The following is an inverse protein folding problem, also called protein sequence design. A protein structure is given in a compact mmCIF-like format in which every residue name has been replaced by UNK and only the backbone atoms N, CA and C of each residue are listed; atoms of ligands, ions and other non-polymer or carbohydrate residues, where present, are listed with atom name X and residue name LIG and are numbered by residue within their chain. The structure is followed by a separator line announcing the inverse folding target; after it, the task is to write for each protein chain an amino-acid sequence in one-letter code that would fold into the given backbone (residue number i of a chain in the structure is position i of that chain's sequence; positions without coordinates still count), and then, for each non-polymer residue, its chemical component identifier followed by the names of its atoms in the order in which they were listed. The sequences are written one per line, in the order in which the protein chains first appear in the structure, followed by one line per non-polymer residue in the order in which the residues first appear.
data_IF_424300759219
#
_entry.id   IF_424300759219
#
_cell.length_a   1.000
_cell.length_b   1.000
_cell.length_c   1.000
_cell.angle_alpha   90.00
_cell.angle_beta   90.00
_cell.angle_gamma   90.00
#
_symmetry.space_group_name_H-M   'P 1'
#
loop_
_entity.id
_entity.type
_entity.pdbx_description
1 polymer ?
#
# COMPACT_ATOMS: atom_id res chain seq x y z
N UNK A 1 42.59 13.89 3.05
CA UNK A 1 43.03 12.94 2.88
C UNK A 1 44.33 12.32 3.80
N UNK A 2 45.47 11.85 3.95
CA UNK A 2 46.07 11.33 5.16
C UNK A 2 46.22 12.02 6.22
N UNK A 3 46.29 13.51 6.42
CA UNK A 3 46.45 14.06 7.67
C UNK A 3 45.21 14.18 8.70
N UNK A 4 43.61 14.20 8.30
CA UNK A 4 42.48 13.91 8.40
C UNK A 4 41.80 12.79 7.60
N UNK A 5 41.98 11.74 7.84
CA UNK A 5 41.16 10.54 7.38
C UNK A 5 39.23 10.63 7.70
N UNK A 6 39.00 11.37 8.23
CA UNK A 6 37.91 11.47 8.94
C UNK A 6 37.08 13.08 7.90
N UNK A 7 37.88 13.71 7.80
CA UNK A 7 37.29 14.80 6.44
C UNK A 7 36.76 13.99 5.37
N UNK A 8 37.72 12.54 5.08
CA UNK A 8 37.53 12.47 3.77
C UNK A 8 37.07 11.19 3.33
N UNK A 9 37.00 10.63 4.07
CA UNK A 9 36.48 8.62 4.22
C UNK A 9 34.98 8.38 4.74
N UNK A 10 33.96 8.36 4.28
CA UNK A 10 32.82 7.63 5.24
C UNK A 10 33.01 6.34 5.94
N UNK A 11 33.57 5.59 5.40
CA UNK A 11 34.40 4.43 6.02
C UNK A 11 35.67 4.38 6.20
N UNK A 12 36.50 4.51 7.11
CA UNK A 12 37.81 4.07 8.03
C UNK A 12 38.53 2.76 7.34
N UNK A 13 37.63 2.13 6.90
CA UNK A 13 38.13 0.70 6.50
C UNK A 13 38.57 0.57 5.15
N UNK A 14 37.99 1.62 3.97
CA UNK A 14 38.67 1.79 2.70
C UNK A 14 39.89 2.68 2.61
N UNK A 15 39.97 3.49 4.09
CA UNK A 15 40.99 4.52 4.35
C UNK A 15 42.52 3.72 4.54
N UNK A 16 41.97 2.72 5.45
CA UNK A 16 43.24 1.82 6.33
C UNK A 16 43.89 0.54 4.77
N UNK A 17 42.62 0.20 3.80
CA UNK A 17 43.13 -0.27 2.66
C UNK A 17 43.88 0.42 1.62
N UNK A 18 43.55 1.55 1.61
CA UNK A 18 44.47 2.55 0.78
C UNK A 18 45.31 3.03 0.79
N UNK A 19 45.73 2.81 2.66
CA UNK A 19 46.78 2.77 2.98
C UNK A 19 47.96 1.70 3.13
N UNK A 20 47.34 1.20 3.32
CA UNK A 20 47.72 -0.54 2.81
C UNK A 20 48.69 -0.51 1.44
N UNK A 21 47.97 -0.47 0.27
CA UNK A 21 48.45 -0.53 -0.37
C UNK A 21 49.40 0.52 -1.11
N UNK A 22 49.05 1.70 -0.31
CA UNK A 22 50.28 3.00 -0.62
C UNK A 22 51.46 2.72 -0.06
N UNK A 23 51.32 1.87 1.51
CA UNK A 23 52.70 1.40 2.28
C UNK A 23 53.46 0.10 1.57
N UNK A 24 52.62 -0.53 1.14
CA UNK A 24 53.37 -1.73 -0.19
C UNK A 24 53.72 -1.48 -1.22
N UNK A 25 53.53 -0.51 -2.02
CA UNK A 25 53.85 0.64 -3.20
C UNK A 25 55.33 1.01 -2.75
N UNK A 26 55.18 1.37 -1.79
CA UNK A 26 56.32 1.86 -1.01
C UNK A 26 57.86 1.17 -0.91
N UNK A 27 57.29 0.03 -0.37
CA UNK A 27 58.04 -1.13 0.21
C UNK A 27 58.59 -2.22 -1.34
N UNK A 28 57.46 -2.19 -2.66
CA UNK A 28 58.10 -2.68 -3.79
C UNK A 28 59.54 -2.14 -4.21
N UNK A 29 60.12 -3.05 -4.57
CA UNK A 29 61.83 -2.65 -5.26
C UNK A 29 62.02 -3.09 -6.21
N UNK A 30 61.06 -4.10 -6.66
CA UNK A 30 61.01 -4.94 -8.26
C UNK A 30 59.90 -4.72 -8.87
N UNK A 31 59.71 -4.59 -10.35
CA UNK A 31 58.86 -4.87 -11.49
C UNK A 31 57.72 -5.55 -11.04
N UNK A 32 57.92 -7.18 -10.52
CA UNK A 32 57.43 -7.69 -10.48
C UNK A 32 56.58 -7.61 -9.12
N UNK A 33 57.39 -6.90 -7.67
CA UNK A 33 56.53 -6.44 -6.94
C UNK A 33 55.41 -5.90 -7.28
N UNK A 34 55.86 -4.47 -8.12
CA UNK A 34 55.02 -3.65 -8.64
C UNK A 34 54.06 -4.12 -9.52
N UNK A 35 54.17 -5.46 -9.97
CA UNK A 35 53.01 -5.55 -10.85
C UNK A 35 51.81 -6.63 -9.76
N UNK A 36 52.10 -7.11 -8.53
CA UNK A 36 51.25 -8.04 -7.99
C UNK A 36 50.68 -6.84 -7.22
N UNK A 37 51.31 -5.52 -6.98
CA UNK A 37 49.94 -4.28 -6.51
C UNK A 37 49.05 -4.05 -7.12
N UNK A 38 49.14 -4.13 -8.75
CA UNK A 38 48.12 -4.06 -9.69
C UNK A 38 46.76 -4.90 -9.20
N UNK A 39 47.36 -5.78 -9.18
CA UNK A 39 46.05 -6.95 -8.58
C UNK A 39 45.40 -6.58 -7.32
N UNK A 40 46.48 -6.22 -6.00
CA UNK A 40 45.87 -6.05 -4.46
C UNK A 40 45.15 -4.37 -4.76
N UNK A 41 45.73 -3.56 -5.75
CA UNK A 41 44.80 -2.33 -5.87
C UNK A 41 43.62 -2.46 -6.23
N UNK A 42 42.87 -3.42 -7.53
CA UNK A 42 42.04 -3.79 -8.03
C UNK A 42 41.12 -4.46 -7.19
N UNK A 43 42.01 -5.08 -6.27
CA UNK A 43 40.77 -6.03 -5.04
C UNK A 43 40.13 -5.16 -4.19
N UNK A 44 40.84 -3.74 -3.44
CA UNK A 44 40.70 -2.45 -3.29
C UNK A 44 39.79 -1.66 -3.71
N UNK A 45 40.05 -1.47 -5.09
CA UNK A 45 38.86 -0.83 -5.85
C UNK A 45 37.65 -1.43 -5.78
N UNK A 46 37.17 -2.60 -6.17
CA UNK A 46 36.44 -3.32 -6.21
C UNK A 46 35.47 -2.91 -4.40
N UNK A 47 36.34 -3.52 -3.50
CA UNK A 47 35.84 -3.52 -1.91
C UNK A 47 35.27 -1.96 -1.86
N UNK A 48 35.64 -1.10 -2.32
CA UNK A 48 35.43 0.61 -2.28
C UNK A 48 34.21 0.67 -3.05
N UNK A 49 34.52 0.15 -4.55
CA UNK A 49 33.37 0.45 -5.59
C UNK A 49 32.17 -0.15 -5.29
N UNK A 50 32.49 -1.19 -4.90
CA UNK A 50 30.97 -2.06 -4.81
C UNK A 50 30.54 -2.23 -2.95
N UNK A 51 31.24 -1.83 -1.76
CA UNK A 51 31.75 -1.61 -0.34
C UNK A 51 31.58 -2.98 0.27
N UNK A 52 30.44 -2.79 1.55
CA UNK A 52 30.72 -4.12 2.66
C UNK A 52 29.42 -5.33 1.73
N UNK A 53 29.17 -5.52 0.35
CA UNK A 53 28.67 -6.98 0.30
C UNK A 53 29.22 -7.87 0.22
N UNK A 54 28.47 -8.77 0.45
CA UNK A 54 28.85 -10.61 0.25
C UNK A 54 28.79 -10.99 -1.03
N UNK A 55 29.39 -12.08 -1.09
CA UNK A 55 29.51 -12.84 -1.96
C UNK A 55 28.42 -12.72 -3.01
N UNK A 56 27.60 -13.93 -1.86
CA UNK A 56 26.50 -13.99 -2.58
C UNK A 56 25.30 -12.81 -3.61
N UNK A 57 25.47 -11.48 -1.94
CA UNK A 57 24.71 -10.54 -2.44
C UNK A 57 25.31 -9.58 -3.57
N UNK A 58 26.53 -9.54 -4.36
CA UNK A 58 26.93 -9.07 -5.42
C UNK A 58 26.10 -10.63 -6.85
N UNK A 59 26.35 -11.66 -6.23
CA UNK A 59 25.27 -13.02 -7.23
C UNK A 59 23.94 -12.93 -7.60
N UNK A 60 23.69 -12.19 -6.20
CA UNK A 60 22.29 -11.97 -6.79
C UNK A 60 21.97 -10.93 -7.55
N UNK A 61 22.65 -9.48 -7.52
CA UNK A 61 22.35 -8.14 -8.01
C UNK A 61 22.73 -8.80 -9.63
N UNK A 62 23.83 -9.31 -9.95
CA UNK A 62 23.89 -10.07 -11.30
C UNK A 62 23.60 -10.54 -12.04
N UNK A 63 22.41 -11.74 -11.13
CA UNK A 63 21.77 -12.38 -11.69
C UNK A 63 20.28 -11.88 -11.47
N UNK A 64 19.97 -10.97 -11.06
CA UNK A 64 18.61 -9.89 -11.43
C UNK A 64 19.07 -9.00 -12.60
N UNK A 65 20.21 -7.95 -12.58
CA UNK A 65 20.84 -7.71 -14.14
C UNK A 65 20.40 -8.78 -14.78
N UNK A 66 21.29 -9.59 -15.44
CA UNK A 66 20.96 -10.45 -16.11
C UNK A 66 19.68 -11.10 -16.72
N UNK A 67 18.88 -11.35 -15.88
CA UNK A 67 17.53 -11.87 -15.83
C UNK A 67 16.21 -10.54 -16.46
N UNK A 68 16.92 -9.04 -16.39
CA UNK A 68 15.95 -7.95 -16.24
C UNK A 68 16.41 -7.48 -17.98
N UNK A 69 18.19 -8.01 -18.59
CA UNK A 69 18.15 -7.99 -20.00
C UNK A 69 17.49 -8.56 -20.84
N UNK A 70 18.06 -10.21 -19.82
CA UNK A 70 17.06 -11.00 -20.71
C UNK A 70 15.62 -10.49 -21.48
N UNK A 71 14.74 -10.82 -20.28
CA UNK A 71 13.59 -10.31 -20.70
C UNK A 71 13.38 -9.13 -21.45
N UNK A 72 14.26 -7.78 -20.69
CA UNK A 72 14.00 -6.27 -22.15
C UNK A 72 14.43 -6.77 -23.13
N UNK A 73 15.57 -7.17 -23.45
CA UNK A 73 16.15 -7.77 -25.10
C UNK A 73 14.88 -8.48 -25.90
N UNK A 74 14.29 -9.64 -24.83
CA UNK A 74 13.32 -10.77 -25.64
C UNK A 74 14.16 -11.85 -25.69
N UNK A 75 15.25 -12.56 -24.77
CA UNK A 75 16.11 -13.68 -24.94
C UNK A 75 14.71 -14.78 -24.93
N UNK A 76 14.93 -16.01 -25.55
CA UNK A 76 14.74 -17.37 -25.47
C UNK A 76 14.23 -17.48 -24.31
N UNK A 77 13.27 -18.30 -24.06
CA UNK A 77 12.92 -19.29 -23.17
C UNK A 77 13.87 -19.69 -22.52
N UNK A 78 15.29 -20.21 -22.88
CA UNK A 78 16.12 -21.17 -22.49
C UNK A 78 16.74 -20.27 -21.71
N UNK A 79 17.08 -19.22 -22.09
CA UNK A 79 17.91 -18.09 -21.47
C UNK A 79 17.47 -17.55 -20.66
N UNK A 80 16.05 -16.82 -20.81
CA UNK A 80 15.01 -16.51 -19.62
C UNK A 80 14.97 -17.47 -18.31
N UNK A 81 15.10 -19.19 -18.58
CA UNK A 81 14.88 -20.41 -17.77
C UNK A 81 16.22 -20.02 -17.07
N UNK A 82 17.32 -20.16 -17.58
CA UNK A 82 18.89 -20.08 -17.15
C UNK A 82 18.73 -18.94 -15.98
N UNK A 83 18.56 -18.05 -16.58
CA UNK A 83 18.56 -16.37 -15.90
C UNK A 83 17.53 -16.42 -14.75
N UNK A 84 16.63 -16.88 -15.00
CA UNK A 84 15.66 -17.24 -13.23
C UNK A 84 16.36 -18.39 -12.19
N UNK A 85 16.37 -19.40 -13.07
CA UNK A 85 17.89 -20.33 -12.26
C UNK A 85 18.77 -20.05 -11.80
N UNK A 86 19.89 -19.15 -11.95
CA UNK A 86 20.74 -18.28 -11.47
C UNK A 86 19.96 -17.33 -10.78
N UNK A 87 19.18 -17.02 -10.60
CA UNK A 87 18.52 -15.44 -9.61
C UNK A 87 18.05 -16.52 -8.64
N UNK A 88 17.42 -17.77 -8.46
CA UNK A 88 16.66 -18.63 -7.82
C UNK A 88 18.32 -18.99 -7.07
N UNK A 89 19.16 -19.80 -7.16
CA UNK A 89 20.22 -20.14 -6.84
C UNK A 89 21.41 -18.84 -5.78
N UNK A 90 21.15 -17.60 -6.42
CA UNK A 90 21.93 -16.11 -5.53
C UNK A 90 21.12 -15.92 -4.42
N UNK A 91 19.85 -16.02 -4.72
CA UNK A 91 18.97 -15.61 -3.66
C UNK A 91 18.86 -16.36 -2.56
N UNK A 92 18.75 -17.78 -2.74
CA UNK A 92 18.70 -18.63 -2.06
C UNK A 92 20.29 -18.71 -1.08
N UNK A 93 21.89 -18.19 -1.71
CA UNK A 93 22.84 -17.96 -0.88
C UNK A 93 23.08 -16.55 -0.48
N UNK A 94 22.08 -15.77 -0.43
CA UNK A 94 21.93 -14.84 -0.37
C UNK A 94 21.03 -14.55 1.45
N UNK A 95 19.77 -15.45 1.31
CA UNK A 95 19.07 -15.04 2.64
C UNK A 95 18.99 -16.54 3.54
N UNK A 96 20.47 -17.23 3.36
CA UNK A 96 21.54 -18.17 4.11
C UNK A 96 22.62 -17.65 4.52
N UNK A 97 23.15 -16.49 3.80
CA UNK A 97 24.21 -15.83 4.55
C UNK A 97 23.54 -14.77 5.41
N UNK A 98 22.49 -14.20 5.05
CA UNK A 98 21.38 -13.27 5.93
C UNK A 98 21.20 -13.51 7.15
N UNK A 99 20.39 -14.58 7.18
CA UNK A 99 20.08 -15.69 8.26
C UNK A 99 21.44 -16.42 9.17
N UNK A 100 22.38 -16.74 8.72
CA UNK A 100 23.62 -16.57 9.51
C UNK A 100 23.79 -15.27 10.10
N UNK A 101 24.04 -14.34 9.48
CA UNK A 101 24.52 -13.01 9.88
C UNK A 101 24.00 -12.53 10.60
N UNK A 102 22.22 -13.16 10.67
CA UNK A 102 21.20 -12.22 11.77
C UNK A 102 21.21 -13.14 13.36
N UNK A 103 21.84 -14.72 12.76
CA UNK A 103 22.04 -15.31 13.91
C UNK A 103 23.10 -15.08 15.00
N UNK A 104 24.21 -14.42 14.22
CA UNK A 104 25.58 -13.79 14.63
C UNK A 104 25.58 -12.84 15.14
N UNK A 105 24.42 -11.79 15.32
CA UNK A 105 24.27 -10.82 16.14
C UNK A 105 23.50 -10.19 17.45
N UNK A 106 23.93 -10.59 18.41
CA UNK A 106 22.57 -10.95 19.38
C UNK A 106 21.81 -10.06 19.77
N UNK A 107 22.05 -8.68 19.03
CA UNK A 107 21.28 -7.72 19.26
C UNK A 107 20.40 -7.68 17.62
N UNK A 108 20.03 -8.76 16.86
CA UNK A 108 18.86 -8.52 15.88
C UNK A 108 17.49 -8.99 16.40
N UNK A 109 17.09 -7.91 16.43
CA UNK A 109 15.36 -8.63 16.61
C UNK A 109 14.94 -9.68 16.70
N UNK A 110 13.94 -10.28 17.81
CA UNK A 110 13.70 -11.78 17.69
C UNK A 110 12.69 -12.11 16.62
N UNK A 111 12.64 -12.50 15.34
CA UNK A 111 12.30 -12.24 14.38
C UNK A 111 11.53 -14.07 14.28
N UNK A 112 10.82 -14.03 15.39
CA UNK A 112 9.89 -15.25 14.95
C UNK A 112 8.43 -14.97 16.05
N UNK A 113 7.76 -13.81 15.87
CA UNK A 113 6.05 -13.73 15.97
C UNK A 113 5.89 -12.02 15.81
N UNK A 114 4.54 -12.16 15.15
CA UNK A 114 3.59 -11.06 14.60
C UNK A 114 4.40 -9.83 13.77
N UNK A 115 5.59 -9.99 13.30
CA UNK A 115 6.37 -9.48 11.99
C UNK A 115 5.29 -10.26 11.00
N UNK A 116 5.17 -9.34 9.95
CA UNK A 116 4.96 -9.54 8.43
C UNK A 116 5.80 -10.17 7.72
N UNK A 117 6.52 -11.46 8.68
CA UNK A 117 8.39 -11.58 7.61
C UNK A 117 7.47 -11.82 6.29
N UNK A 118 8.83 -11.32 5.57
CA UNK A 118 9.21 -11.67 4.32
C UNK A 118 9.26 -13.60 4.29
N UNK A 119 7.71 -14.30 3.92
CA UNK A 119 8.14 -15.99 3.99
C UNK A 119 8.58 -16.04 2.53
N UNK A 120 9.97 -17.15 2.98
CA UNK A 120 10.12 -17.43 1.59
C UNK A 120 9.39 -18.09 0.39
N UNK A 121 8.19 -18.32 0.90
CA UNK A 121 6.90 -18.88 -0.07
C UNK A 121 6.38 -17.67 -0.45
N UNK A 122 6.62 -16.31 -0.33
CA UNK A 122 6.05 -15.49 -0.91
C UNK A 122 7.14 -14.66 -2.14
N UNK A 123 8.11 -14.44 -1.88
CA UNK A 123 9.53 -14.37 -2.94
C UNK A 123 9.67 -15.37 -3.49
N UNK A 124 9.13 -17.11 -3.30
CA UNK A 124 9.25 -18.08 -4.42
C UNK A 124 7.76 -17.60 -5.36
N UNK A 125 6.33 -17.06 -4.71
CA UNK A 125 5.98 -16.86 -5.72
C UNK A 125 5.86 -16.23 -6.50
N UNK A 126 6.31 -15.01 -6.35
CA UNK A 126 6.80 -13.47 -6.73
C UNK A 126 7.85 -14.08 -7.51
N UNK A 127 9.05 -15.04 -7.77
CA UNK A 127 9.76 -15.68 -8.62
C UNK A 127 8.80 -16.67 -9.44
N UNK A 128 8.37 -17.08 -9.32
CA UNK A 128 7.53 -17.91 -10.22
C UNK A 128 6.72 -17.38 -10.87
N UNK A 129 5.81 -15.87 -10.28
CA UNK A 129 5.53 -15.50 -11.15
C UNK A 129 5.92 -14.49 -12.10
N UNK A 130 7.28 -14.03 -12.22
CA UNK A 130 8.48 -13.29 -12.37
C UNK A 130 8.92 -14.44 -13.68
N UNK A 131 9.05 -15.67 -13.62
CA UNK A 131 9.13 -16.64 -14.55
C UNK A 131 8.08 -16.52 -15.92
N UNK A 132 6.64 -17.32 -15.44
CA UNK A 132 5.97 -16.87 -16.18
C UNK A 132 5.43 -15.76 -16.93
N UNK A 133 5.60 -14.42 -16.38
CA UNK A 133 5.48 -13.27 -17.55
C UNK A 133 6.57 -13.13 -18.21
N UNK A 134 8.14 -13.52 -17.85
CA UNK A 134 9.32 -14.01 -18.91
C UNK A 134 8.44 -14.44 -19.81
N UNK A 135 8.44 -15.63 -19.93
CA UNK A 135 7.35 -17.16 -20.36
C UNK A 135 6.35 -16.60 -21.23
N UNK A 136 5.48 -15.99 -21.28
CA UNK A 136 4.22 -15.29 -21.53
C UNK A 136 4.47 -14.07 -23.04
N UNK A 137 5.53 -13.71 -22.33
CA UNK A 137 6.04 -12.05 -22.72
C UNK A 137 5.46 -11.03 -22.67
N UNK A 138 5.12 -10.60 -21.08
CA UNK A 138 4.14 -9.97 -20.64
C UNK A 138 5.48 -9.19 -19.75
N UNK A 139 6.69 -8.41 -20.75
CA UNK A 139 7.84 -8.09 -20.34
C UNK A 139 7.99 -6.94 -19.01
N UNK A 140 6.88 -5.88 -19.22
CA UNK A 140 6.57 -5.02 -18.63
C UNK A 140 5.86 -5.14 -17.21
N UNK A 141 5.40 -6.64 -16.68
CA UNK A 141 4.83 -6.77 -15.90
C UNK A 141 5.76 -7.87 -14.95
N UNK A 142 6.31 -8.60 -15.51
CA UNK A 142 7.93 -8.97 -15.16
C UNK A 142 8.79 -8.10 -14.75
N UNK A 143 9.45 -6.86 -15.36
CA UNK A 143 9.70 -5.94 -15.02
C UNK A 143 9.61 -4.87 -13.60
N UNK A 144 8.20 -4.89 -13.76
CA UNK A 144 7.96 -4.51 -12.13
C UNK A 144 7.53 -4.93 -11.41
N UNK A 145 7.50 -6.44 -11.45
CA UNK A 145 8.16 -7.25 -10.24
C UNK A 145 9.26 -7.62 -9.98
N UNK A 146 10.44 -7.56 -10.93
CA UNK A 146 11.26 -7.63 -10.48
C UNK A 146 11.83 -6.18 -9.68
N UNK A 147 11.67 -4.96 -10.28
CA UNK A 147 11.66 -3.82 -9.18
C UNK A 147 11.11 -3.92 -7.60
N UNK A 148 10.29 -4.32 -7.59
CA UNK A 148 9.33 -4.67 -6.46
C UNK A 148 10.20 -5.43 -5.37
N UNK A 149 10.90 -6.61 -6.05
CA UNK A 149 11.54 -7.16 -5.43
C UNK A 149 13.24 -6.44 -5.09
N UNK A 150 13.55 -5.40 -5.30
CA UNK A 150 14.62 -5.14 -5.53
C UNK A 150 14.25 -3.98 -4.43
N UNK A 151 13.26 -2.96 -4.42
CA UNK A 151 12.91 -2.46 -3.32
C UNK A 151 12.67 -3.25 -2.09
N UNK A 152 11.58 -4.14 -2.15
CA UNK A 152 11.68 -5.04 -0.64
C UNK A 152 13.09 -5.53 -0.78
N UNK A 153 14.24 -6.01 -1.02
CA UNK A 153 15.56 -6.10 -0.46
C UNK A 153 16.39 -4.83 0.01
N UNK A 154 16.33 -3.93 -0.87
CA UNK A 154 16.67 -2.49 -0.18
C UNK A 154 16.32 -2.20 1.08
N UNK A 155 14.54 -2.39 1.68
CA UNK A 155 14.58 -2.03 2.76
C UNK A 155 14.45 -3.13 3.50
N UNK A 156 15.14 -4.37 3.41
CA UNK A 156 15.54 -5.51 4.02
C UNK A 156 17.04 -5.17 4.67
N UNK A 157 17.55 -4.08 4.23
CA UNK A 157 18.84 -3.79 4.64
C UNK A 157 18.57 -1.92 5.37
N UNK A 158 17.65 -1.48 4.87
CA UNK A 158 17.70 0.06 5.52
C UNK A 158 17.00 -0.13 6.92
N UNK A 159 15.88 -1.13 7.34
CA UNK A 159 15.85 -1.43 8.18
C UNK A 159 16.78 -1.67 9.46
N UNK A 160 17.76 -2.16 9.13
CA UNK A 160 19.24 -2.69 9.98
C UNK A 160 19.35 -1.25 10.89
N UNK A 161 19.33 -0.04 9.71
CA UNK A 161 20.25 1.13 10.79
C UNK A 161 19.53 1.78 11.34
N UNK A 162 17.99 1.87 11.22
CA UNK A 162 16.57 2.58 12.39
C UNK A 162 16.81 1.66 13.30
N UNK A 163 17.16 2.17 14.71
CA UNK A 163 17.57 1.29 16.07
C UNK A 163 17.37 2.57 16.89
N UNK A 164 16.67 3.56 17.48
CA UNK A 164 16.63 4.31 18.49
C UNK A 164 15.31 4.05 19.54
N UNK A 165 15.69 4.10 21.03
CA UNK A 165 14.69 4.65 21.53
C UNK A 165 13.41 3.48 22.09
N UNK A 166 13.89 3.61 23.37
CA UNK A 166 12.33 2.85 23.62
C UNK A 166 11.21 3.43 23.64
N UNK A 167 11.27 4.93 23.82
CA UNK A 167 9.90 5.49 23.25
C UNK A 167 9.67 5.91 21.66
N UNK A 168 9.84 5.37 20.89
CA UNK A 168 9.49 4.60 19.48
C UNK A 168 8.81 3.46 19.88
N UNK A 169 8.97 2.57 20.46
CA UNK A 169 8.63 1.61 21.01
C UNK A 169 6.98 1.89 21.47
N UNK A 170 6.72 2.47 22.05
CA UNK A 170 5.58 3.03 22.78
C UNK A 170 4.87 4.07 21.70
N UNK A 171 5.35 4.80 21.05
CA UNK A 171 4.27 5.27 19.91
C UNK A 171 4.11 4.32 19.14
N UNK A 172 4.64 3.23 18.63
CA UNK A 172 4.35 2.56 17.78
C UNK A 172 3.41 1.40 18.34
N UNK A 173 3.05 1.40 19.51
CA UNK A 173 2.38 1.25 20.12
C UNK A 173 0.52 1.72 20.34
N UNK A 174 0.99 2.76 19.90
CA UNK A 174 -0.76 3.55 19.53
C UNK A 174 -0.94 4.00 18.43
N UNK A 175 -0.05 4.24 16.98
CA UNK A 175 -0.47 3.72 15.81
C UNK A 175 -0.72 2.07 15.15
N UNK A 176 -0.57 1.32 16.19
CA UNK A 176 -1.05 -0.46 15.87
C UNK A 176 -2.60 -0.04 16.20
N UNK A 177 -2.85 0.44 17.80
CA UNK A 177 -4.18 0.30 18.06
C UNK A 177 -5.05 1.69 17.02
N UNK A 178 -4.43 2.36 16.51
CA UNK A 178 -5.45 3.34 15.70
C UNK A 178 -5.54 3.00 14.81
N UNK A 179 -4.66 1.64 13.85
CA UNK A 179 -4.92 1.09 12.60
C UNK A 179 -5.56 -0.23 13.22
N UNK A 180 -5.97 -0.78 14.20
CA UNK A 180 -7.05 -1.58 14.84
C UNK A 180 -8.72 -0.97 15.01
N UNK A 181 -8.47 0.25 15.47
CA UNK A 181 -10.05 1.26 15.53
C UNK A 181 -10.56 1.46 14.06
N UNK A 182 -9.49 1.67 12.92
CA UNK A 182 -9.88 2.17 11.98
C UNK A 182 -10.05 1.19 10.93
N UNK A 183 -9.87 0.19 11.33
CA UNK A 183 -10.17 -1.21 10.64
C UNK A 183 -11.90 -1.82 10.81
N UNK A 184 -12.18 -1.71 12.91
CA UNK A 184 -13.21 -2.14 13.35
C UNK A 184 -14.60 -1.41 13.54
N UNK A 185 -13.67 -0.02 13.20
CA UNK A 185 -14.64 0.48 13.08
C UNK A 185 -15.55 0.59 11.02
N UNK A 186 -14.53 0.55 10.04
CA UNK A 186 -14.88 0.42 8.67
C UNK A 186 -15.75 -1.19 8.59
N UNK A 187 -15.01 -2.22 9.44
CA UNK A 187 -16.25 -3.39 9.41
C UNK A 187 -17.23 -3.38 10.25
N UNK A 188 -17.58 -2.67 10.86
CA UNK A 188 -18.72 -1.93 11.98
C UNK A 188 -19.61 -1.26 10.94
N UNK A 189 -19.20 -0.40 10.26
CA UNK A 189 -19.69 0.13 9.39
C UNK A 189 -20.58 -0.28 7.80
N UNK A 190 -19.52 -1.51 7.54
CA UNK A 190 -20.20 -2.17 6.49
C UNK A 190 -21.45 -3.08 6.95
N UNK A 191 -20.92 -3.39 8.59
CA UNK A 191 -22.37 -4.94 9.01
C UNK A 191 -23.98 -3.53 9.48
N UNK A 192 -23.27 -2.73 10.12
CA UNK A 192 -24.58 -1.65 9.68
C UNK A 192 -25.31 -0.80 8.76
N UNK A 193 -24.54 -0.69 7.87
CA UNK A 193 -25.66 -0.83 5.94
C UNK A 193 -25.78 -1.68 5.86
N UNK A 194 -25.84 -3.35 5.74
CA UNK A 194 -25.38 -4.95 5.74
C UNK A 194 -27.07 -4.50 6.12
N UNK A 195 -26.97 -4.53 7.69
CA UNK A 195 -27.69 -4.43 8.73
C UNK A 195 -29.53 -3.58 8.19
N UNK A 196 -29.10 -2.60 8.07
CA UNK A 196 -29.96 -1.37 7.35
C UNK A 196 -30.18 -2.08 6.26
N UNK A 197 -29.86 -1.95 4.63
CA UNK A 197 -30.26 -2.52 3.54
C UNK A 197 -31.21 -4.08 3.70
N UNK A 198 -30.51 -5.10 4.58
CA UNK A 198 -31.61 -6.01 5.08
C UNK A 198 -33.50 -5.45 5.54
N UNK A 199 -33.11 -4.53 6.47
CA UNK A 199 -34.75 -3.83 6.74
C UNK A 199 -35.40 -3.44 5.66
N UNK A 200 -34.52 -2.58 5.17
CA UNK A 200 -35.04 -1.43 3.81
C UNK A 200 -35.97 -2.58 2.45
N UNK A 201 -35.33 -4.08 2.64
CA UNK A 201 -35.56 -4.66 1.68
C UNK A 201 -36.91 -5.75 1.79
N UNK A 202 -37.06 -5.78 3.71
CA UNK A 202 -38.42 -6.60 4.14
C UNK A 202 -39.57 -5.62 3.60
N UNK A 203 -39.21 -3.57 4.20
CA UNK A 203 -40.25 -2.99 3.83
C UNK A 203 -41.05 -2.99 2.83
N UNK A 204 -39.98 -2.96 1.76
CA UNK A 204 -40.20 -3.32 -0.03
C UNK A 204 -41.47 -3.95 0.19
N UNK A 205 -40.94 -5.20 0.44
CA UNK A 205 -41.37 -6.66 0.14
C UNK A 205 -43.16 -6.95 0.92
N UNK A 206 -42.89 -6.09 1.85
CA UNK A 206 -44.66 -6.51 2.72
C UNK A 206 -45.35 -5.56 1.87
N UNK A 207 -44.91 -4.21 1.85
CA UNK A 207 -46.01 -3.13 1.29
C UNK A 207 -46.47 -3.37 -0.40
N UNK A 208 -45.85 -4.15 -1.07
CA UNK A 208 -46.32 -4.98 -2.21
C UNK A 208 -47.01 -6.18 -1.95
N UNK A 209 -47.62 -7.08 -0.88
CA UNK A 209 -48.43 -7.83 -0.78
C UNK A 209 -49.54 -7.61 -0.12
N UNK A 210 -50.13 -6.51 0.30
CA UNK A 210 -51.41 -6.28 1.11
C UNK A 210 -52.26 -5.60 -0.12
N UNK A 211 -51.35 -4.68 -1.54
CA UNK A 211 -51.89 -4.28 -2.80
C UNK A 211 -52.31 -4.95 -3.22
N UNK A 212 -52.60 -6.64 -2.93
CA UNK A 212 -52.99 -7.09 -4.06
C UNK A 212 -53.95 -8.79 -3.39
N UNK A 213 -54.68 -8.36 -2.83
CA UNK A 213 -55.39 -9.28 -1.61
C UNK A 213 -56.67 -8.67 -1.55
N UNK A 214 -57.62 -7.77 -2.43
CA UNK A 214 -58.63 -7.47 -2.67
C UNK A 214 -58.96 -7.32 -4.75
N UNK A 215 -60.65 -7.14 -4.51
CA UNK A 215 -60.88 -7.68 -5.78
C UNK A 215 -60.47 -7.96 -6.97
N UNK A 216 -60.48 -9.73 -7.20
CA UNK A 216 -61.49 -10.01 -8.02
C UNK A 216 -61.49 -11.80 -7.91
N UNK A 217 -62.69 -12.30 -8.76
CA UNK A 217 -63.02 -13.61 -8.59
C UNK A 217 -62.96 -14.43 -9.98
N UNK A 218 -63.35 -15.97 -9.86
CA UNK A 218 -63.67 -16.29 -11.41
C UNK A 218 -62.03 -16.60 -12.17
N UNK A 219 -62.45 -17.93 -12.51
CA UNK A 219 -61.79 -18.51 -13.31
C UNK A 219 -60.37 -18.50 -14.35
N UNK A 220 -59.28 -19.25 -13.91
CA UNK A 220 -58.72 -19.86 -14.68
C UNK A 220 -58.44 -21.42 -14.71
N UNK A 221 -58.93 -22.44 -15.35
CA UNK A 221 -58.74 -23.72 -15.05
C UNK A 221 -57.52 -23.82 -16.36
N UNK A 222 -56.62 -25.00 -16.05
CA UNK A 222 -55.84 -25.39 -17.11
C UNK A 222 -54.65 -26.47 -16.59
N UNK A 223 -54.93 -27.81 -17.15
CA UNK A 223 -54.03 -28.95 -16.40
C UNK A 223 -53.17 -28.72 -18.25
N UNK A 224 -51.70 -28.86 -17.83
CA UNK A 224 -50.92 -30.35 -18.25
C UNK A 224 -50.15 -30.23 -17.43
N UNK A 225 -49.02 -31.40 -17.19
CA UNK A 225 -48.53 -32.38 -16.09
C UNK A 225 -47.31 -32.97 -16.73
N UNK A 226 -45.68 -32.63 -15.94
CA UNK A 226 -44.76 -33.40 -15.76
C UNK A 226 -43.99 -33.70 -14.54
N UNK A 227 -43.95 -34.78 -14.27
CA UNK A 227 -43.05 -34.69 -12.63
C UNK A 227 -41.86 -34.34 -12.76
N UNK A 228 -40.94 -34.53 -11.40
CA UNK A 228 -40.35 -34.11 -10.94
C UNK A 228 -40.12 -35.61 -9.91
N UNK A 229 -38.93 -36.18 -9.79
CA UNK A 229 -38.75 -37.45 -8.77
C UNK A 229 -38.22 -36.90 -7.74
N UNK A 230 -37.91 -37.57 -6.15
CA UNK A 230 -37.17 -36.92 -4.89
C UNK A 230 -36.12 -37.07 -5.52
N UNK A 231 -35.48 -35.86 -5.67
CA UNK A 231 -33.97 -35.62 -5.33
C UNK A 231 -33.71 -34.93 -4.11
N UNK A 232 -32.33 -34.59 -3.77
CA UNK A 232 -31.79 -33.92 -2.68
C UNK A 232 -32.27 -32.24 -2.87
N UNK A 233 -32.34 -32.09 -1.56
CA UNK A 233 -32.34 -30.44 -0.71
C UNK A 233 -31.44 -29.74 -1.59
N UNK A 234 -30.91 -29.28 -2.58
CA UNK A 234 -29.66 -28.63 -2.83
C UNK A 234 -30.12 -26.84 -3.72
N UNK A 235 -30.76 -26.43 -2.87
CA UNK A 235 -31.02 -24.96 -3.86
C UNK A 235 -29.93 -24.05 -3.90
N UNK A 236 -29.26 -23.69 -5.73
CA UNK A 236 -28.03 -23.19 -5.59
C UNK A 236 -28.37 -21.99 -5.39
N UNK A 237 -29.83 -20.99 -5.35
CA UNK A 237 -29.87 -19.54 -4.79
C UNK A 237 -30.20 -19.81 -2.64
N UNK A 238 -29.46 -19.85 -2.32
CA UNK A 238 -29.12 -20.11 -0.86
C UNK A 238 -29.29 -18.25 -0.20
N UNK A 239 -30.89 -18.05 -0.54
CA UNK A 239 -31.33 -16.91 0.36
C UNK A 239 -31.30 -16.61 2.08
N UNK A 240 -30.64 -15.86 2.51
CA UNK A 240 -30.69 -15.74 4.12
C UNK A 240 -31.98 -15.83 3.92
N UNK A 241 -32.06 -16.63 5.32
CA UNK A 241 -33.99 -16.09 6.22
C UNK A 241 -34.04 -14.70 6.51
N UNK A 242 -35.23 -14.51 5.95
CA UNK A 242 -35.46 -13.21 6.60
C UNK A 242 -34.96 -13.36 8.52
N UNK A 243 -34.26 -11.90 9.21
CA UNK A 243 -34.56 -12.02 10.21
C UNK A 243 -36.02 -11.34 11.01
N UNK A 244 -35.96 -12.14 12.33
CA UNK A 244 -36.93 -11.93 13.20
C UNK A 244 -36.79 -10.65 13.93
N UNK A 245 -37.73 -9.74 14.19
CA UNK A 245 -37.76 -8.47 14.56
C UNK A 245 -37.22 -8.44 16.17
N UNK A 246 -37.01 -9.62 16.49
CA UNK A 246 -35.83 -9.84 18.33
C UNK A 246 -34.24 -9.85 17.53
N UNK A 247 -34.26 -10.49 17.19
CA UNK A 247 -32.86 -10.75 16.16
C UNK A 247 -32.18 -9.70 15.51
N UNK A 248 -33.17 -8.71 15.33
CA UNK A 248 -32.64 -7.54 14.41
C UNK A 248 -32.41 -6.58 15.20
N UNK A 249 -32.91 -6.30 16.78
CA UNK A 249 -32.69 -5.69 17.61
C UNK A 249 -31.52 -5.98 18.25
N UNK A 250 -31.09 -7.72 18.50
CA UNK A 250 -30.32 -7.93 19.20
C UNK A 250 -29.31 -7.71 18.64
N UNK A 251 -29.18 -7.49 17.28
CA UNK A 251 -27.81 -7.34 16.12
C UNK A 251 -27.62 -5.40 16.19
N UNK A 252 -28.72 -4.44 16.49
CA UNK A 252 -28.66 -3.33 16.11
C UNK A 252 -27.92 -2.91 18.06
N UNK A 253 -28.43 -3.78 19.24
CA UNK A 253 -27.77 -3.82 20.41
C UNK A 253 -26.26 -4.26 20.40
N UNK A 254 -26.09 -5.47 19.49
CA UNK A 254 -24.18 -5.70 19.40
C UNK A 254 -23.71 -4.68 18.53
N UNK A 255 -24.30 -3.89 17.35
CA UNK A 255 -23.46 -2.99 16.85
C UNK A 255 -23.24 -1.54 18.00
N UNK A 256 -24.01 -1.33 18.46
CA UNK A 256 -24.40 -0.65 19.42
C UNK A 256 -23.01 -0.45 20.73
N UNK A 257 -23.62 -1.52 21.03
CA UNK A 257 -22.04 -1.98 21.99
C UNK A 257 -20.73 -2.07 21.90
N UNK A 258 -20.68 -2.24 20.51
CA UNK A 258 -19.33 -2.28 19.70
C UNK A 258 -18.87 -0.77 19.53
N UNK A 259 -20.10 0.07 19.20
CA UNK A 259 -19.25 1.30 18.69
C UNK A 259 -18.53 2.14 19.91
N UNK A 260 -19.90 2.28 20.96
CA UNK A 260 -19.19 2.72 22.25
C UNK A 260 -17.66 1.85 22.90
N UNK A 261 -17.26 0.71 22.53
CA UNK A 261 -16.21 0.42 22.58
C UNK A 261 -15.08 0.96 22.22
N UNK A 262 -15.37 1.16 20.82
CA UNK A 262 -14.54 2.14 19.98
C UNK A 262 -14.04 2.90 20.26
N UNK A 263 -15.58 4.73 20.69
CA UNK A 263 -15.00 5.48 21.37
C UNK A 263 -14.26 5.66 22.27
N UNK A 264 -14.80 4.31 23.10
CA UNK A 264 -13.80 4.27 24.41
C UNK A 264 -12.04 3.66 24.27
N UNK A 265 -12.23 3.12 23.02
CA UNK A 265 -10.55 2.78 22.91
C UNK A 265 -9.90 4.20 22.54
N UNK A 266 -10.77 4.84 21.75
CA UNK A 266 -9.75 6.12 20.96
C UNK A 266 -9.85 7.44 22.13
N UNK A 267 -10.75 7.22 23.06
CA UNK A 267 -10.59 8.16 24.12
C UNK A 267 -9.01 7.38 24.95
N UNK A 268 -9.20 5.97 25.01
CA UNK A 268 -8.05 5.30 25.87
C UNK A 268 -6.70 5.90 24.84
N UNK A 269 -6.23 6.03 23.66
CA UNK A 269 -5.27 6.36 22.88
C UNK A 269 -4.88 7.75 22.97
N UNK A 270 -6.16 8.56 22.77
CA UNK A 270 -6.14 10.33 23.37
C UNK A 270 -5.17 9.92 24.53
N UNK A 271 -5.44 9.80 25.52
CA UNK A 271 -5.35 9.82 26.71
C UNK A 271 -3.81 9.08 27.10
N UNK A 272 -3.62 8.55 26.41
CA UNK A 272 -1.92 7.86 25.96
C UNK A 272 -0.87 8.55 24.97
N UNK A 273 -2.00 9.71 23.70
CA UNK A 273 -0.84 10.58 23.64
C UNK A 273 -0.76 11.77 24.43
N UNK A 274 -1.79 12.24 24.77
CA UNK A 274 -1.38 13.02 25.90
C UNK A 274 -0.55 12.79 27.46
N UNK A 275 -0.16 11.66 27.24
CA UNK A 275 0.60 10.95 28.98
C UNK A 275 1.91 11.05 28.08
N UNK A 276 2.13 10.99 26.43
CA UNK A 276 3.64 11.26 26.25
C UNK A 276 3.89 12.69 25.66
N UNK A 277 3.16 13.69 26.16
CA UNK A 277 3.25 15.15 25.40
C UNK A 277 3.66 15.38 24.34
N UNK A 278 2.00 14.71 23.48
CA UNK A 278 1.28 14.81 21.96
C UNK A 278 0.33 15.28 22.51
N UNK A 279 -0.01 16.55 22.02
CA UNK A 279 -1.14 17.17 22.30
C UNK A 279 -2.25 16.12 20.86
N UNK A 280 -3.45 15.64 21.51
CA UNK A 280 -4.56 15.33 20.28
C UNK A 280 -5.20 16.15 19.64
N UNK A 281 -4.86 15.78 18.10
CA UNK A 281 -5.51 17.11 17.26
C UNK A 281 -7.08 16.85 17.24
N UNK A 282 -7.52 17.52 17.07
CA UNK A 282 -8.90 18.08 16.31
C UNK A 282 -9.79 16.68 15.78
N UNK A 283 -8.97 15.91 14.93
CA UNK A 283 -9.57 14.96 13.85
C UNK A 283 -9.89 13.88 15.04
N UNK A 284 -8.88 13.61 15.97
CA UNK A 284 -9.83 12.27 17.17
C UNK A 284 -10.63 12.79 18.24
N UNK A 285 -10.76 14.39 18.29
CA UNK A 285 -11.77 14.53 18.89
C UNK A 285 -13.42 15.00 17.70
N UNK A 286 -12.94 15.25 16.64
CA UNK A 286 -14.28 15.07 15.85
C UNK A 286 -14.76 13.53 15.59
N UNK A 287 -14.10 12.87 15.66
CA UNK A 287 -14.22 11.14 15.24
C UNK A 287 -14.70 10.58 16.91
N UNK A 288 -14.30 11.28 17.72
CA UNK A 288 -15.06 10.25 18.92
C UNK A 288 -16.19 11.11 19.64
N UNK A 289 -16.52 12.51 18.89
CA UNK A 289 -18.00 12.48 18.79
C UNK A 289 -19.07 12.03 17.82
N UNK A 290 -18.57 12.32 16.68
CA UNK A 290 -19.31 11.27 15.48
C UNK A 290 -19.36 9.86 15.74
N UNK A 291 -18.66 9.04 16.88
CA UNK A 291 -18.88 7.59 16.74
C UNK A 291 -20.07 7.50 18.42
N UNK A 292 -19.86 8.40 19.60
CA UNK A 292 -20.81 8.44 19.66
C UNK A 292 -22.42 8.87 19.53
N UNK A 293 -22.41 9.57 18.00
CA UNK A 293 -23.81 9.98 17.42
C UNK A 293 -24.26 9.01 16.99
N UNK A 294 -23.09 7.88 16.53
CA UNK A 294 -23.47 6.56 15.87
C UNK A 294 -23.88 5.69 16.67
N UNK A 295 -23.67 5.65 18.42
CA UNK A 295 -23.89 4.83 19.35
C UNK A 295 -25.27 4.90 19.73
N UNK A 296 -25.64 6.67 19.43
CA UNK A 296 -27.10 7.02 19.56
C UNK A 296 -28.13 6.46 18.54
N UNK A 297 -27.45 6.51 17.55
CA UNK A 297 -28.03 6.42 15.91
C UNK A 297 -28.66 5.01 16.19
N UNK A 298 -27.65 3.90 16.37
CA UNK A 298 -27.49 2.66 17.06
C UNK A 298 -28.88 2.26 17.83
N UNK A 299 -29.17 2.84 18.88
CA UNK A 299 -29.50 2.76 20.03
C UNK A 299 -31.04 2.87 19.90
N UNK A 300 -31.12 3.93 18.99
CA UNK A 300 -32.60 4.49 18.44
C UNK A 300 -33.31 3.76 17.10
N UNK A 301 -32.22 2.74 16.48
CA UNK A 301 -32.30 1.88 15.39
C UNK A 301 -32.13 2.30 13.89
N UNK A 302 -31.68 3.80 13.83
CA UNK A 302 -31.30 4.91 12.32
C UNK A 302 -30.49 3.93 12.02
N UNK A 303 -30.30 3.06 11.54
CA UNK A 303 -29.01 2.35 10.78
C UNK A 303 -28.57 3.04 9.63
N UNK A 304 -29.47 3.84 8.92
CA UNK A 304 -29.08 4.91 8.24
C UNK A 304 -28.12 5.97 8.65
N UNK A 305 -28.82 6.53 9.83
CA UNK A 305 -28.03 7.81 10.19
C UNK A 305 -26.71 7.28 10.96
N UNK A 306 -26.55 6.41 11.49
CA UNK A 306 -25.60 5.64 12.02
C UNK A 306 -24.37 5.33 11.30
N UNK A 307 -24.72 4.74 9.60
CA UNK A 307 -23.98 4.78 9.07
C UNK A 307 -23.02 6.03 8.38
N UNK A 308 -23.87 7.25 8.36
CA UNK A 308 -23.50 8.82 8.21
C UNK A 308 -22.53 9.10 9.19
N UNK A 309 -22.37 9.32 10.42
CA UNK A 309 -21.81 9.23 11.58
C UNK A 309 -20.31 8.42 11.77
N UNK A 310 -20.58 6.93 11.31
CA UNK A 310 -19.72 6.32 11.42
C UNK A 310 -18.69 6.49 10.13
N UNK A 311 -19.35 6.91 8.70
CA UNK A 311 -18.47 7.48 7.69
C UNK A 311 -17.69 8.71 8.43
N UNK A 312 -18.46 9.20 9.18
CA UNK A 312 -17.47 11.10 9.59
C UNK A 312 -16.40 10.49 10.76
N UNK A 313 -16.72 9.89 11.36
CA UNK A 313 -15.92 9.05 12.71
C UNK A 313 -14.35 8.81 11.76
N UNK A 314 -14.93 7.68 10.58
CA UNK A 314 -13.41 7.51 9.62
C UNK A 314 -12.66 8.30 8.92
N UNK A 315 -13.35 8.94 8.38
CA UNK A 315 -12.85 10.19 8.09
C UNK A 315 -11.88 11.56 9.13
N UNK A 316 -12.69 11.45 10.48
CA UNK A 316 -12.06 12.04 11.34
C UNK A 316 -10.85 11.38 12.09
N UNK A 317 -10.55 10.14 12.10
CA UNK A 317 -9.59 9.28 11.95
C UNK A 317 -8.39 9.87 11.02
N UNK A 318 -8.77 9.41 9.97
CA UNK A 318 -7.91 9.38 8.44
C UNK A 318 -7.04 10.63 9.02
N UNK A 319 -7.69 11.87 9.09
CA UNK A 319 -7.60 13.13 9.24
C UNK A 319 -6.55 13.37 10.20
N UNK A 320 -6.80 12.67 12.15
CA UNK A 320 -5.94 12.51 12.65
C UNK A 320 -5.10 11.78 12.45
N UNK A 321 -5.37 11.03 12.15
CA UNK A 321 -3.92 10.30 11.82
C UNK A 321 -2.42 11.01 10.75
N UNK A 322 -3.10 11.66 9.85
CA UNK A 322 -2.43 12.32 9.33
C UNK A 322 -1.16 13.41 9.62
N UNK A 323 -2.24 14.13 10.66
CA UNK A 323 -1.49 15.23 11.30
C UNK A 323 -0.97 14.91 12.13
N UNK A 324 -0.68 13.25 13.19
CA UNK A 324 -0.05 13.14 13.79
C UNK A 324 1.18 12.82 12.95
N UNK A 325 1.22 12.05 11.93
CA UNK A 325 2.70 11.81 10.95
C UNK A 325 2.92 12.87 11.05
N UNK A 326 2.61 14.12 10.48
CA UNK A 326 3.00 15.47 10.34
C UNK A 326 3.78 15.53 11.52
N UNK A 327 2.88 16.11 12.62
CA UNK A 327 3.49 16.52 13.96
C UNK A 327 4.94 15.49 14.48
N UNK A 328 4.97 13.93 14.02
CA UNK A 328 6.04 13.14 14.39
C UNK A 328 7.44 13.55 13.22
N UNK A 329 6.94 13.90 12.08
CA UNK A 329 7.88 14.17 10.78
C UNK A 329 8.48 15.55 11.68
N UNK A 330 7.71 16.70 11.90
CA UNK A 330 8.16 17.75 12.90
C UNK A 330 9.07 17.77 13.84
N UNK A 331 8.67 16.64 14.80
CA UNK A 331 9.64 16.36 15.76
C UNK A 331 10.76 15.57 15.62
N UNK A 332 11.13 14.65 14.78
CA UNK A 332 12.28 14.01 13.90
C UNK A 332 12.92 15.39 13.29
N UNK A 333 12.03 16.17 12.56
CA UNK A 333 13.03 17.04 11.63
C UNK A 333 14.06 18.04 13.23
N UNK A 334 13.64 18.24 14.31
CA UNK A 334 13.84 19.28 15.00
C UNK A 334 15.00 18.58 16.01
N UNK A 335 15.11 17.30 15.96
CA UNK A 335 16.27 16.48 17.35
C UNK A 335 17.20 16.17 16.08
N UNK A 336 17.00 16.11 15.27
CA UNK A 336 18.37 15.96 13.93
C UNK A 336 19.34 16.86 13.69
N UNK A 337 19.30 17.34 15.16
CA UNK A 337 20.61 18.41 15.38
C UNK A 337 21.93 18.49 15.24
N UNK A 338 22.52 17.98 14.42
CA UNK A 338 24.17 17.60 13.95
C UNK A 338 24.24 17.16 12.70
N UNK A 339 24.26 18.12 11.50
CA UNK A 339 25.19 18.10 10.31
C UNK A 339 24.72 17.42 9.31
N UNK A 340 24.69 17.93 8.11
CA UNK A 340 25.34 17.03 6.68
C UNK A 340 23.72 16.39 6.34
N UNK A 341 23.94 16.62 4.70
CA UNK A 341 23.48 15.66 3.55
C UNK A 341 21.79 15.93 3.04
N UNK A 342 21.81 17.47 2.47
CA UNK A 342 20.41 17.61 2.21
C UNK A 342 20.38 18.63 1.19
N UNK A 343 21.18 18.88 0.28
CA UNK A 343 21.29 19.96 -1.10
C UNK A 343 20.18 19.04 -2.27
N UNK A 344 19.41 19.52 -2.17
CA UNK A 344 18.68 19.80 -4.28
C UNK A 344 17.51 20.84 -4.02
N UNK A 345 17.60 22.12 -3.42
CA UNK A 345 16.84 22.76 -3.59
C UNK A 345 17.65 24.20 -3.33
N UNK A 346 18.68 24.73 -3.61
CA UNK A 346 19.09 26.12 -2.68
C UNK A 346 20.30 26.69 -4.25
N UNK A 347 19.45 27.39 -5.23
CA UNK A 347 20.35 27.75 -5.93
C UNK A 347 21.00 29.06 -6.64
N UNK A 348 19.60 30.26 -6.07
CA UNK A 348 19.12 31.30 -6.28
C UNK A 348 19.82 32.32 -5.31
N UNK A 349 20.97 31.55 -4.11
CA UNK A 349 21.03 32.52 -2.90
C UNK A 349 22.79 33.13 -3.19
N UNK A 350 23.38 34.28 -3.03
CA UNK A 350 24.56 35.05 -2.73
C UNK A 350 25.20 34.17 -1.19
N UNK A 351 26.89 33.98 -1.36
CA UNK A 351 27.26 33.18 -0.34
C UNK A 351 27.31 34.30 0.71
N UNK A 352 26.34 35.54 0.81
CA UNK A 352 26.47 36.53 1.46
C UNK A 352 25.01 36.47 2.42
N UNK A 353 24.11 35.41 1.50
CA UNK A 353 22.63 35.39 2.11
C UNK A 353 21.73 36.13 1.48
N UNK A 354 22.14 37.26 0.55
CA UNK A 354 21.41 38.35 -0.32
C UNK A 354 20.47 37.61 -1.45
N UNK A 355 19.12 37.51 -1.50
CA UNK A 355 18.60 37.24 -2.88
C UNK A 355 18.62 38.06 -4.23
N UNK A 356 19.10 37.83 -5.11
CA UNK A 356 19.41 38.42 -6.34
C UNK A 356 17.84 39.57 -6.59
N UNK A 357 18.34 40.78 -7.01
CA UNK A 357 17.12 41.12 -8.11
C UNK A 357 17.54 41.75 -9.07
N UNK A 358 16.22 41.31 -10.04
CA UNK A 358 15.55 41.61 -11.46
C UNK A 358 16.44 41.43 -12.57
N UNK A 359 15.45 40.57 -13.47
CA UNK A 359 14.05 41.57 -13.95
C UNK A 359 13.59 40.45 -15.29
N UNK A 360 12.53 40.54 -15.16
CA UNK A 360 11.25 39.48 -16.18
C UNK A 360 10.56 39.85 -15.66
N UNK A 361 9.06 39.95 -16.93
CA UNK A 361 7.64 40.36 -16.60
C UNK A 361 6.73 39.62 -15.40
N UNK A 362 5.57 40.31 -15.10
CA UNK A 362 4.80 39.67 -13.83
C UNK A 362 3.60 39.00 -15.03
N UNK A 363 3.45 37.66 -15.41
CA UNK A 363 2.02 37.47 -16.03
C UNK A 363 1.52 36.97 -15.22
N UNK A 364 0.18 37.22 -14.36
CA UNK A 364 -0.24 36.74 -12.92
C UNK A 364 -1.15 35.83 -13.24
N UNK A 365 -1.41 34.41 -12.82
CA UNK A 365 -2.27 33.20 -12.53
C UNK A 365 -1.54 32.02 -13.09
N UNK A 366 -1.17 31.31 -12.22
CA UNK A 366 -1.15 29.83 -12.65
C UNK A 366 -0.89 29.26 -11.22
N UNK A 367 -1.33 28.17 -10.28
CA UNK A 367 -1.25 27.68 -9.76
C UNK A 367 -0.71 26.35 -10.58
N UNK A 368 0.13 26.19 -10.61
CA UNK A 368 0.30 24.33 -11.36
C UNK A 368 -0.24 23.42 -10.13
N UNK A 369 -1.39 23.11 -10.89
CA UNK A 369 -1.42 21.41 -10.97
C UNK A 369 -0.62 21.33 -11.96
N UNK A 370 0.06 19.52 -11.92
CA UNK A 370 0.58 18.43 -12.62
C UNK A 370 -0.13 17.78 -13.22
N UNK A 371 -0.55 18.51 -14.71
CA UNK A 371 -1.92 18.31 -15.29
C UNK A 371 -0.82 16.96 -16.27
N UNK A 372 -0.83 15.45 -15.96
CA UNK A 372 -0.39 14.55 -16.79
C UNK A 372 -0.51 13.44 -16.05
N UNK A 373 -1.79 13.13 -15.59
CA UNK A 373 -2.47 11.80 -15.24
C UNK A 373 -4.13 12.04 -15.81
N UNK A 374 -4.66 13.06 -16.90
CA UNK A 374 -5.95 12.40 -17.16
C UNK A 374 -6.39 12.57 -18.54
N UNK A 375 -5.11 12.62 -19.72
CA UNK A 375 -5.37 12.54 -21.34
C UNK A 375 -5.37 10.83 -21.45
N UNK A 376 -5.14 10.10 -20.78
CA UNK A 376 -5.61 8.61 -21.40
C UNK A 376 -6.99 8.34 -20.57
N UNK A 377 -7.04 9.37 -19.23
CA UNK A 377 -8.56 8.72 -18.72
C UNK A 377 -9.96 9.39 -19.30
N UNK A 378 -9.30 10.31 -19.75
CA UNK A 378 -10.38 11.24 -20.36
C UNK A 378 -10.51 10.53 -21.76
N UNK A 379 -10.14 10.31 -22.60
CA UNK A 379 -9.72 9.03 -24.09
C UNK A 379 -10.66 8.14 -23.37
N UNK A 380 -10.52 7.16 -22.37
CA UNK A 380 -11.83 6.34 -22.02
C UNK A 380 -12.82 6.80 -21.49
N UNK A 381 -13.14 7.78 -20.99
CA UNK A 381 -14.47 8.35 -20.63
C UNK A 381 -14.95 8.77 -21.91
N UNK A 382 -14.17 9.38 -23.07
CA UNK A 382 -15.56 9.87 -24.20
C UNK A 382 -15.33 8.77 -24.64
N UNK A 383 -14.55 7.72 -24.88
CA UNK A 383 -14.52 6.48 -25.82
C UNK A 383 -16.07 5.58 -24.85
N UNK A 384 -15.79 5.24 -23.65
CA UNK A 384 -17.07 5.14 -23.07
C UNK A 384 -18.18 5.55 -23.37
N UNK A 385 -18.62 7.38 -23.49
CA UNK A 385 -19.46 7.84 -23.66
C UNK A 385 -19.97 7.72 -25.12
N UNK A 386 -18.94 7.49 -26.09
CA UNK A 386 -19.06 7.42 -27.79
C UNK A 386 -19.98 5.82 -27.97
N UNK A 387 -18.88 4.88 -27.09
CA UNK A 387 -19.81 3.66 -27.31
C UNK A 387 -21.14 3.51 -26.49
N UNK A 388 -21.51 4.16 -25.16
CA UNK A 388 -22.77 4.00 -24.66
C UNK A 388 -24.23 4.80 -25.66
N UNK A 389 -23.68 6.01 -26.21
CA UNK A 389 -24.38 6.74 -27.11
C UNK A 389 -24.44 6.33 -28.45
N UNK A 390 -23.83 5.39 -29.31
CA UNK A 390 -23.60 4.72 -30.16
C UNK A 390 -24.46 3.43 -29.89
N UNK A 391 -24.88 3.29 -29.06
CA UNK A 391 -25.28 2.00 -28.80
C UNK A 391 -26.77 2.21 -28.05
N UNK A 392 -27.43 3.53 -27.48
CA UNK A 392 -28.53 4.32 -27.15
C UNK A 392 -30.03 4.63 -28.13
N UNK A 393 -29.26 4.16 -29.72
CA UNK A 393 -30.58 3.98 -30.86
C UNK A 393 -30.85 2.65 -31.04
N UNK A 394 -31.39 1.91 -30.78
CA UNK A 394 -31.83 0.48 -31.63
C UNK A 394 -32.84 1.02 -32.52
N UNK A 395 -32.30 0.73 -33.36
CA UNK A 395 -33.16 1.48 -34.87
C UNK A 395 -35.02 1.05 -34.87
N UNK A 396 -35.40 0.23 -33.72
CA UNK A 396 -36.59 0.00 -34.01
C UNK A 396 -37.31 1.61 -32.48
N UNK A 397 -36.91 2.27 -31.80
CA UNK A 397 -37.00 3.56 -31.48
C UNK A 397 -36.73 4.19 -32.55
N UNK A 398 -36.10 4.60 -33.22
CA UNK A 398 -36.05 5.48 -34.23
C UNK A 398 -36.93 5.43 -35.23
N UNK A 399 -37.25 4.62 -35.28
CA UNK A 399 -38.58 3.44 -36.36
C UNK A 399 -40.11 4.45 -35.94
N UNK A 400 -40.07 4.22 -34.51
CA UNK A 400 -41.06 4.30 -33.77
C UNK A 400 -41.27 5.40 -33.48
N UNK A 401 -40.14 6.69 -33.85
CA UNK A 401 -40.21 8.03 -33.55
C UNK A 401 -40.75 8.76 -34.54
N UNK A 402 -40.03 7.82 -36.46
CA UNK A 402 -40.55 8.44 -37.36
C UNK A 402 -42.32 8.01 -37.54
N UNK A 403 -42.66 6.93 -37.20
CA UNK A 403 -44.05 6.83 -37.54
C UNK A 403 -44.92 7.87 -36.98
N UNK A 404 -44.90 8.08 -35.85
CA UNK A 404 -45.89 9.19 -34.69
C UNK A 404 -45.44 10.60 -35.61
N UNK A 405 -44.20 11.18 -36.20
CA UNK A 405 -44.11 12.24 -37.03
C UNK A 405 -44.55 12.10 -38.48
N UNK A 406 -44.80 10.79 -38.79
CA UNK A 406 -45.98 10.94 -40.27
C UNK A 406 -47.41 10.99 -39.75
N UNK A 407 -47.72 10.20 -38.41
CA UNK A 407 -49.26 10.67 -38.03
C UNK A 407 -49.78 11.87 -37.92
N UNK A 408 -48.59 13.06 -37.94
CA UNK A 408 -49.11 14.45 -37.45
C UNK A 408 -49.42 15.06 -38.54
N UNK A 409 -49.58 14.53 -39.90
CA UNK A 409 -50.30 15.55 -41.31
C UNK A 409 -51.07 14.89 -42.00
#
# INVERSE_FOLDING_TARGET
ITLRPEDTFDNMSHYLAIMSARSRLKLAETDDQLRSEVGYLWEIALGIEEGNLSAAERRLRQAQQALQDAIKNGASDEEIEKAMKELREAMNQFLQEFAQRAQQNPNAPQMQQNGRELRQSDINRMMDEIENLAKSGDRDRAQQLLSELQDMMNNLQAGRQQQGGEQDSEMRQQMDKLGEIMRRQQEMMNDTFRLDQMQRGERQRGANRDEQLGEDGEQSQSEDGQKPGPGDDRDPLGRPKPMTPQEFADALKQLQEGQGQLQSELDKLKKGLEGMGMEPNEGFGEAGKSMGDAEQSLGEGEGDQAVGHQGRALEALRRGAKEMMKQMQAMQGDQGGSEQGGRQQDADRDPLGRPRATKGPDDGNSVKVPDEIDVQRARQILEAIRKRLGNALSPDIERSYLERLLELK
#
